data_IF_504655197123
#
_entry.id   IF_504655197123
#
_cell.length_a   1.000
_cell.length_b   1.000
_cell.length_c   1.000
_cell.angle_alpha   90.00
_cell.angle_beta   90.00
_cell.angle_gamma   90.00
#
_symmetry.space_group_name_H-M   'P 1'
#
loop_
_entity.id
_entity.type
_entity.pdbx_description
1 polymer ?
#
# COMPACT_ATOMS: atom_id res chain seq x y z
N UNK A 1 22.81 -72.21 -14.24
CA UNK A 1 21.44 -73.02 -14.53
C UNK A 1 20.61 -73.46 -13.56
N UNK A 2 19.82 -72.84 -12.73
CA UNK A 2 18.86 -72.95 -11.79
C UNK A 2 17.31 -72.65 -11.63
N UNK A 3 16.76 -73.42 -11.68
CA UNK A 3 15.56 -73.62 -10.57
C UNK A 3 14.16 -73.04 -11.68
N UNK A 4 13.05 -73.41 -11.57
CA UNK A 4 11.57 -73.40 -12.03
C UNK A 4 10.64 -72.93 -10.76
N UNK A 5 9.89 -72.12 -11.23
CA UNK A 5 8.25 -72.10 -11.01
C UNK A 5 7.69 -70.99 -10.81
N UNK A 6 6.63 -71.10 -11.96
CA UNK A 6 5.40 -70.45 -11.72
C UNK A 6 4.41 -69.67 -10.88
N UNK A 7 3.47 -68.52 -11.53
CA UNK A 7 2.38 -68.49 -11.56
C UNK A 7 1.84 -67.90 -9.92
N UNK A 8 0.99 -66.75 -9.70
CA UNK A 8 -0.46 -66.19 -9.71
C UNK A 8 -0.60 -64.96 -9.07
N UNK A 9 -1.44 -64.48 -10.26
CA UNK A 9 -2.72 -62.90 -9.48
C UNK A 9 -3.80 -63.87 -9.02
N UNK A 10 -4.52 -63.52 -8.01
CA UNK A 10 -5.58 -61.95 -7.99
C UNK A 10 -5.56 -61.00 -6.86
N UNK A 11 -6.64 -60.14 -7.36
CA UNK A 11 -7.48 -59.51 -6.78
C UNK A 11 -7.53 -58.48 -5.49
N UNK A 12 -7.99 -57.07 -5.59
CA UNK A 12 -8.90 -56.20 -5.11
C UNK A 12 -9.05 -56.05 -3.58
N UNK A 13 -8.93 -54.77 -3.58
CA UNK A 13 -9.62 -53.49 -2.55
C UNK A 13 -9.34 -53.36 -0.97
N UNK A 14 -8.99 -52.60 -0.76
CA UNK A 14 -9.74 -51.57 0.73
C UNK A 14 -8.40 -50.25 1.13
N UNK A 15 -9.30 -49.29 0.58
CA UNK A 15 -8.80 -47.79 1.45
C UNK A 15 -9.18 -47.54 2.86
N UNK A 16 -8.53 -47.55 3.64
CA UNK A 16 -8.35 -46.93 4.94
C UNK A 16 -8.81 -46.12 4.88
N UNK A 17 -10.29 -45.80 5.15
CA UNK A 17 -11.39 -44.42 5.78
C UNK A 17 -10.34 -44.44 6.96
N UNK A 18 -9.87 -42.95 7.40
CA UNK A 18 -9.47 -42.78 8.93
C UNK A 18 -9.43 -41.09 8.91
N UNK A 19 -10.80 -40.95 9.11
CA UNK A 19 -11.02 -39.22 9.78
C UNK A 19 -10.41 -39.20 10.46
N UNK A 20 -9.50 -38.24 10.75
CA UNK A 20 -9.22 -37.31 11.66
C UNK A 20 -9.43 -35.91 11.87
N UNK A 21 -10.47 -35.98 12.30
CA UNK A 21 -11.35 -34.90 12.76
C UNK A 21 -10.04 -33.84 13.87
N UNK A 22 -9.47 -32.68 12.97
CA UNK A 22 -8.94 -32.10 13.76
C UNK A 22 -9.78 -30.58 14.01
N UNK A 23 -9.55 -30.93 15.47
CA UNK A 23 -10.88 -29.45 16.30
C UNK A 23 -10.28 -28.32 15.20
N UNK A 24 -11.40 -27.97 14.88
CA UNK A 24 -11.06 -26.25 14.03
C UNK A 24 -11.52 -25.13 15.27
N UNK A 25 -10.27 -24.65 15.55
CA UNK A 25 -10.56 -23.43 16.90
C UNK A 25 -10.62 -22.37 16.28
N UNK A 26 -11.85 -21.93 16.15
CA UNK A 26 -12.23 -20.52 15.03
C UNK A 26 -11.75 -19.74 15.87
N UNK A 27 -10.63 -18.63 15.15
CA UNK A 27 -10.47 -17.81 15.79
C UNK A 27 -11.16 -16.47 14.89
N UNK A 28 -11.68 -15.55 16.37
CA UNK A 28 -12.41 -14.36 15.71
C UNK A 28 -11.51 -13.44 15.57
N UNK A 29 -11.63 -12.97 14.48
CA UNK A 29 -10.97 -11.57 14.25
C UNK A 29 -11.55 -10.51 14.37
N UNK A 30 -12.05 -9.42 15.10
CA UNK A 30 -13.22 -8.41 15.22
C UNK A 30 -11.94 -7.40 14.95
N UNK A 31 -12.52 -6.23 13.73
CA UNK A 31 -11.99 -4.89 13.70
C UNK A 31 -13.37 -3.80 14.03
N UNK A 32 -12.91 -2.65 14.81
CA UNK A 32 -14.20 -2.13 15.76
C UNK A 32 -13.98 -0.86 15.37
N UNK A 33 -14.64 0.36 15.10
CA UNK A 33 -14.31 1.61 15.48
C UNK A 33 -16.14 2.17 15.32
N UNK A 34 -16.36 2.41 16.74
CA UNK A 34 -17.39 2.88 17.04
C UNK A 34 -17.48 4.32 16.36
N UNK A 35 -18.57 4.71 15.42
CA UNK A 35 -19.02 5.87 15.43
C UNK A 35 -20.41 6.01 15.99
N UNK A 36 -20.46 6.83 17.02
CA UNK A 36 -21.26 6.92 17.95
C UNK A 36 -22.81 7.71 17.45
N UNK A 37 -23.75 6.83 17.24
CA UNK A 37 -25.06 7.52 17.06
C UNK A 37 -25.92 7.17 17.94
N UNK A 38 -26.26 8.40 18.51
CA UNK A 38 -27.22 8.85 19.45
C UNK A 38 -28.48 9.13 19.27
N UNK A 39 -29.25 7.82 19.94
CA UNK A 39 -31.29 8.43 19.52
C UNK A 39 -31.57 9.35 20.13
N UNK A 40 -32.75 9.77 19.15
CA UNK A 40 -33.58 10.59 19.45
C UNK A 40 -34.90 10.92 20.22
N UNK A 41 -35.09 11.58 21.32
CA UNK A 41 -36.26 11.71 22.02
C UNK A 41 -36.50 12.96 22.35
N UNK A 42 -38.00 13.69 21.97
CA UNK A 42 -37.68 15.04 22.00
C UNK A 42 -39.04 15.69 23.30
N UNK A 43 -38.33 16.94 24.05
CA UNK A 43 -39.11 17.87 24.81
C UNK A 43 -38.26 19.20 24.82
N UNK A 44 -38.65 20.21 24.03
CA UNK A 44 -39.00 22.14 24.45
C UNK A 44 -38.68 22.61 25.56
N UNK A 45 -38.23 23.49 25.04
CA UNK A 45 -38.58 25.11 25.87
C UNK A 45 -36.97 26.28 26.54
N UNK A 46 -36.94 27.35 25.52
CA UNK A 46 -36.18 27.69 26.31
C UNK A 46 -35.13 28.41 26.46
N UNK A 47 -34.04 29.48 25.27
CA UNK A 47 -33.57 30.63 25.40
C UNK A 47 -32.58 30.71 26.54
N UNK A 48 -31.61 31.28 25.97
CA UNK A 48 -30.99 32.31 26.04
C UNK A 48 -28.87 32.18 25.70
N UNK A 49 -28.65 32.69 24.37
CA UNK A 49 -27.56 33.75 23.62
C UNK A 49 -26.36 33.37 24.20
N UNK A 50 -25.35 33.02 23.26
CA UNK A 50 -23.78 33.56 23.16
C UNK A 50 -23.15 32.45 22.99
N UNK A 51 -22.18 31.92 21.98
CA UNK A 51 -20.81 31.98 21.32
C UNK A 51 -20.55 31.01 19.96
N UNK A 52 -20.08 31.61 19.02
CA UNK A 52 -20.01 30.51 18.12
C UNK A 52 -18.64 30.01 18.29
N UNK A 53 -18.76 28.74 18.28
CA UNK A 53 -17.94 27.78 17.86
C UNK A 53 -18.04 26.91 16.60
N UNK A 54 -17.46 27.18 15.82
CA UNK A 54 -17.47 25.82 14.65
C UNK A 54 -17.95 25.00 14.66
N UNK A 55 -19.44 24.81 14.42
CA UNK A 55 -19.66 23.37 14.36
C UNK A 55 -19.17 22.37 13.44
N UNK A 56 -19.42 20.71 13.83
CA UNK A 56 -18.37 20.04 13.14
C UNK A 56 -19.84 20.14 12.28
N UNK A 57 -19.83 19.93 10.70
CA UNK A 57 -20.85 19.84 9.51
C UNK A 57 -20.79 18.40 9.40
N UNK A 58 -22.19 18.16 9.59
CA UNK A 58 -22.88 16.20 9.76
C UNK A 58 -21.83 16.00 8.27
N UNK A 59 -21.20 14.37 8.05
CA UNK A 59 -20.88 13.91 7.39
C UNK A 59 -22.20 13.38 6.75
N UNK A 60 -23.27 13.67 5.71
CA UNK A 60 -24.30 13.86 5.47
C UNK A 60 -24.40 13.23 4.01
N UNK A 61 -24.67 11.77 4.28
CA UNK A 61 -24.57 11.43 2.65
C UNK A 61 -25.86 12.32 1.49
N UNK A 62 -25.16 12.09 0.44
CA UNK A 62 -25.68 12.70 -0.58
C UNK A 62 -27.48 12.66 -0.81
N UNK A 63 -27.82 13.60 -0.45
CA UNK A 63 -29.80 13.19 -1.30
C UNK A 63 -29.45 12.45 -1.91
N UNK A 64 -30.83 11.15 -2.08
CA UNK A 64 -30.86 10.21 -2.73
C UNK A 64 -29.67 8.53 -2.34
N UNK A 65 -28.34 8.54 -1.72
CA UNK A 65 -27.29 8.10 -1.82
C UNK A 65 -28.29 6.47 -1.36
N UNK A 66 -27.99 5.77 -1.63
CA UNK A 66 -29.01 4.31 -1.30
C UNK A 66 -27.20 3.56 -1.30
N UNK A 67 -27.31 2.97 0.40
CA UNK A 67 -25.75 2.25 0.65
C UNK A 67 -26.11 1.36 -0.03
N UNK A 68 -24.24 0.93 -0.56
CA UNK A 68 -24.55 -0.73 -1.02
C UNK A 68 -24.66 -1.72 0.06
N UNK A 69 -25.31 -2.75 -0.39
CA UNK A 69 -24.89 -4.32 0.47
C UNK A 69 -23.58 -4.45 0.94
N UNK A 70 -23.42 -4.72 1.96
CA UNK A 70 -21.88 -5.04 2.58
C UNK A 70 -21.97 -6.32 2.09
N UNK A 71 -21.27 -6.32 0.69
CA UNK A 71 -20.78 -7.85 0.48
C UNK A 71 -18.53 -7.92 0.60
N UNK A 72 -18.59 -8.96 1.39
CA UNK A 72 -17.51 -9.90 1.41
C UNK A 72 -16.42 -9.04 0.26
N UNK A 73 -14.97 -8.88 0.59
CA UNK A 73 -14.26 -8.67 -0.65
C UNK A 73 -13.84 -10.23 -1.09
N UNK A 74 -13.82 -9.42 -2.24
CA UNK A 74 -13.32 -10.60 -3.34
C UNK A 74 -12.86 -9.99 -4.67
N UNK A 75 -11.86 -10.52 -5.28
CA UNK A 75 -11.40 -9.88 -6.66
C UNK A 75 -12.03 -10.89 -7.74
N UNK A 76 -12.25 -9.67 -8.50
CA UNK A 76 -13.12 -10.06 -9.60
C UNK A 76 -11.80 -11.43 -10.13
N UNK A 77 -12.90 -12.12 -10.93
CA UNK A 77 -12.15 -13.29 -11.47
C UNK A 77 -11.18 -13.20 -12.73
N UNK A 78 -11.26 -12.39 -13.50
CA UNK A 78 -10.50 -11.85 -14.28
C UNK A 78 -9.32 -10.95 -14.37
N UNK A 79 -9.13 -10.51 -12.50
CA UNK A 79 -8.61 -10.27 -12.44
C UNK A 79 -7.54 -10.79 -11.39
N UNK A 80 -7.59 -12.12 -11.17
CA UNK A 80 -6.95 -13.21 -10.26
C UNK A 80 -5.47 -13.32 -10.70
N UNK A 81 -4.92 -13.53 -11.31
CA UNK A 81 -3.44 -13.30 -12.13
C UNK A 81 -2.92 -12.05 -11.76
N UNK A 82 -3.54 -11.14 -12.45
CA UNK A 82 -2.81 -9.68 -12.14
C UNK A 82 -2.67 -9.32 -10.66
N UNK A 83 -3.53 -9.62 -9.68
CA UNK A 83 -3.48 -9.58 -8.67
C UNK A 83 -2.08 -10.41 -7.75
N UNK A 84 -2.77 -11.58 -8.41
CA UNK A 84 -1.28 -12.85 -7.87
C UNK A 84 0.05 -12.19 -8.07
N UNK A 85 0.40 -12.09 -9.62
CA UNK A 85 1.71 -11.35 -10.41
C UNK A 85 2.18 -10.29 -9.63
N UNK A 86 1.09 -9.35 -9.34
CA UNK A 86 1.33 -7.67 -8.34
C UNK A 86 1.82 -8.16 -7.09
N UNK A 87 1.34 -9.45 -6.37
CA UNK A 87 1.69 -9.95 -4.95
C UNK A 87 2.95 -10.79 -4.76
N UNK A 88 3.94 -11.09 -5.91
CA UNK A 88 5.38 -11.40 -5.80
C UNK A 88 6.27 -10.41 -5.57
N UNK A 89 5.97 -8.97 -5.71
CA UNK A 89 6.61 -8.47 -4.81
C UNK A 89 7.03 -8.37 -3.30
N UNK A 90 5.62 -8.30 -3.04
CA UNK A 90 5.94 -8.90 -1.45
C UNK A 90 7.10 -9.86 -1.22
N UNK A 91 6.93 -11.43 -1.74
CA UNK A 91 7.32 -12.31 -1.71
C UNK A 91 9.18 -11.92 -1.76
N UNK A 92 9.36 -11.27 -3.26
CA UNK A 92 10.77 -11.19 -3.35
C UNK A 92 11.36 -10.01 -2.84
N UNK A 93 10.54 -9.03 -1.94
CA UNK A 93 11.24 -7.62 -1.29
C UNK A 93 10.92 -8.43 -0.13
N UNK A 94 10.64 -9.43 0.37
CA UNK A 94 10.40 -9.74 2.35
C UNK A 94 9.15 -9.20 2.81
N UNK A 95 8.41 -8.58 2.30
CA UNK A 95 7.57 -7.65 2.59
C UNK A 95 8.27 -6.12 3.11
N UNK A 96 9.32 -5.91 2.55
CA UNK A 96 10.23 -4.37 3.04
C UNK A 96 8.91 -3.40 2.33
N UNK A 97 9.18 -2.20 2.95
CA UNK A 97 8.43 -0.89 2.61
C UNK A 97 5.93 -1.69 3.22
N UNK A 98 5.93 -2.76 3.93
CA UNK A 98 5.21 -3.18 4.30
C UNK A 98 4.63 -2.30 5.87
N UNK A 99 5.91 -2.34 6.61
CA UNK A 99 5.84 -1.61 7.91
C UNK A 99 6.39 -0.23 7.34
N UNK A 100 5.81 0.88 8.49
CA UNK A 100 6.37 2.20 8.37
C UNK A 100 7.74 1.85 9.42
N UNK A 101 8.88 2.51 9.90
CA UNK A 101 9.93 2.85 10.29
C UNK A 101 9.48 2.97 11.77
N UNK A 102 10.34 2.07 12.76
CA UNK A 102 10.02 2.09 14.04
C UNK A 102 8.69 1.07 14.50
N UNK A 103 7.53 0.61 13.63
CA UNK A 103 6.44 -0.18 13.70
C UNK A 103 6.41 -1.21 14.98
N UNK A 104 5.88 -1.21 15.68
CA UNK A 104 5.79 -1.99 16.70
C UNK A 104 3.92 -2.32 17.14
N UNK A 105 3.77 -3.73 17.69
CA UNK A 105 2.56 -3.87 17.73
C UNK A 105 2.91 -4.84 19.24
N UNK A 106 1.65 -4.15 19.92
CA UNK A 106 1.39 -4.90 21.52
C UNK A 106 0.63 -5.60 21.60
N UNK A 107 0.41 -6.75 22.14
CA UNK A 107 -1.11 -6.71 22.96
C UNK A 107 -1.70 -6.30 24.13
N UNK A 108 -2.59 -5.41 24.56
CA UNK A 108 -3.34 -4.26 25.98
C UNK A 108 -4.47 -5.20 26.00
N UNK A 109 -4.87 -5.04 27.26
CA UNK A 109 -6.30 -5.17 28.01
C UNK A 109 -7.34 -4.15 27.33
N UNK A 110 -8.37 -4.55 27.44
CA UNK A 110 -9.55 -3.81 26.41
C UNK A 110 -9.16 -2.63 27.42
N UNK A 111 -9.20 -2.31 28.38
CA UNK A 111 -9.33 -0.89 29.23
C UNK A 111 -8.10 0.13 28.82
N UNK A 112 -7.20 0.20 28.23
CA UNK A 112 -6.07 1.12 27.79
C UNK A 112 -6.28 1.83 26.62
N UNK A 113 -7.01 1.16 25.46
CA UNK A 113 -7.57 1.56 24.40
C UNK A 113 -8.90 2.66 24.55
N UNK A 114 -8.70 4.12 24.65
CA UNK A 114 -10.00 4.57 24.22
C UNK A 114 -10.80 4.09 22.97
N UNK A 115 -12.21 3.91 23.18
CA UNK A 115 -13.54 3.68 22.24
C UNK A 115 -13.58 4.57 20.74
N UNK A 116 -13.14 5.54 20.76
CA UNK A 116 -12.63 6.35 19.04
C UNK A 116 -11.88 6.09 18.69
N UNK A 117 -10.80 4.87 19.23
CA UNK A 117 -8.96 4.18 18.35
C UNK A 117 -9.36 3.14 17.37
N UNK A 118 -9.63 3.21 16.02
CA UNK A 118 -9.10 1.93 15.94
C UNK A 118 -8.24 1.11 16.73
N UNK A 119 -8.87 -0.21 16.57
CA UNK A 119 -7.94 -1.27 17.30
C UNK A 119 -8.79 -2.57 16.74
N UNK A 120 -7.31 -3.48 16.42
CA UNK A 120 -7.39 -5.15 15.97
C UNK A 120 -7.88 -5.53 16.85
N UNK A 121 -8.85 -6.61 17.33
CA UNK A 121 -9.73 -7.00 18.37
C UNK A 121 -8.76 -8.52 17.81
N UNK A 122 -8.14 -9.39 18.98
CA UNK A 122 -7.96 -10.69 18.74
C UNK A 122 -7.89 -11.52 20.09
N UNK A 123 -8.94 -12.35 20.31
CA UNK A 123 -8.71 -13.66 20.96
C UNK A 123 -9.04 -12.41 22.38
N UNK A 124 -9.73 -11.50 22.09
CA UNK A 124 -10.19 -10.91 23.65
C UNK A 124 -8.79 -9.60 24.40
N UNK A 125 -7.98 -9.36 23.31
CA UNK A 125 -7.05 -8.47 23.47
C UNK A 125 -6.78 -7.64 22.68
N UNK A 126 -6.57 -6.33 22.50
CA UNK A 126 -6.54 -4.82 21.64
C UNK A 126 -5.34 -5.01 20.92
N UNK A 127 -4.93 -5.12 19.77
CA UNK A 127 -3.48 -5.06 19.54
C UNK A 127 -3.26 -3.31 19.41
N UNK A 128 -2.14 -3.18 20.64
CA UNK A 128 -1.75 -1.43 19.76
C UNK A 128 -0.67 -1.62 19.53
N UNK A 129 -1.09 -0.56 17.92
CA UNK A 129 0.18 -0.17 16.88
C UNK A 129 0.50 1.08 17.43
N UNK A 130 2.07 0.98 17.40
CA UNK A 130 2.92 2.21 17.32
C UNK A 130 3.79 2.24 16.44
N UNK A 131 4.84 3.76 16.12
CA UNK A 131 5.69 3.70 15.21
C UNK A 131 6.43 5.27 15.36
N UNK A 132 7.83 5.09 14.83
CA UNK A 132 8.49 5.76 15.09
C UNK A 132 8.46 6.60 13.54
N UNK A 133 7.88 8.08 13.69
CA UNK A 133 8.01 8.88 12.56
C UNK A 133 9.03 10.11 12.54
N UNK A 134 9.41 10.30 11.22
CA UNK A 134 10.31 11.68 11.16
C UNK A 134 9.65 13.03 11.33
N UNK A 135 9.76 13.78 10.64
CA UNK A 135 9.42 15.63 10.68
C UNK A 135 8.80 14.97 9.11
N UNK A 136 7.59 15.85 9.81
CA UNK A 136 6.64 15.56 8.13
C UNK A 136 6.95 17.11 7.51
N UNK A 137 6.98 16.99 6.37
CA UNK A 137 7.07 18.07 5.07
C UNK A 137 5.76 18.32 4.90
N UNK A 138 6.27 20.12 5.24
CA UNK A 138 5.06 20.82 4.75
C UNK A 138 4.21 20.87 3.26
N UNK A 139 5.07 20.95 2.27
CA UNK A 139 4.59 20.63 1.10
C UNK A 139 5.37 18.96 0.22
N UNK A 140 4.48 18.67 0.04
CA UNK A 140 4.17 17.42 -0.33
C UNK A 140 5.65 17.22 -1.39
N UNK A 141 6.77 16.01 -1.55
CA UNK A 141 7.58 15.82 -2.50
C UNK A 141 7.02 15.63 -3.76
N UNK A 142 7.60 15.91 -4.50
CA UNK A 142 7.65 15.68 -6.13
C UNK A 142 8.73 14.49 -6.66
N UNK A 143 7.98 13.63 -6.75
CA UNK A 143 8.41 12.48 -7.46
C UNK A 143 8.36 12.00 -9.47
N UNK A 144 9.08 11.93 -9.88
CA UNK A 144 9.09 12.09 -11.44
C UNK A 144 9.39 10.28 -11.61
N UNK A 145 8.48 9.62 -12.04
CA UNK A 145 8.94 7.91 -11.92
C UNK A 145 7.72 6.85 -12.61
N UNK A 146 7.99 6.28 -12.80
CA UNK A 146 7.33 5.06 -13.91
C UNK A 146 7.13 3.79 -12.86
N UNK A 147 6.47 2.92 -13.31
CA UNK A 147 6.16 1.91 -12.64
C UNK A 147 7.01 0.48 -12.84
N UNK A 148 7.56 0.61 -13.83
CA UNK A 148 8.28 -0.86 -14.44
C UNK A 148 10.20 -0.54 -14.43
N UNK A 149 10.01 0.51 -13.36
CA UNK A 149 11.76 1.03 -13.06
C UNK A 149 12.06 0.28 -11.71
N UNK A 150 13.19 -0.71 -11.66
CA UNK A 150 13.48 -0.69 -10.47
C UNK A 150 14.13 0.15 -9.16
N UNK A 151 14.55 0.95 -9.78
CA UNK A 151 15.32 2.08 -9.26
C UNK A 151 14.32 3.36 -8.38
N UNK A 152 12.89 3.22 -9.55
CA UNK A 152 12.14 4.12 -8.63
C UNK A 152 11.05 3.12 -7.93
N UNK A 153 10.99 1.90 -7.79
CA UNK A 153 10.13 1.19 -6.71
C UNK A 153 11.66 1.31 -5.77
N UNK A 154 12.58 1.03 -5.39
CA UNK A 154 13.33 1.58 -4.14
C UNK A 154 13.01 2.96 -3.71
N UNK A 155 12.78 3.63 -4.37
CA UNK A 155 12.55 5.43 -3.97
C UNK A 155 10.77 4.91 -3.11
N UNK A 156 10.08 3.98 -3.84
CA UNK A 156 8.65 3.91 -3.29
C UNK A 156 8.29 3.50 -2.14
N UNK A 157 9.40 2.42 -1.85
CA UNK A 157 9.58 1.47 -0.84
C UNK A 157 10.47 2.43 0.17
N UNK A 158 11.36 3.12 0.37
CA UNK A 158 11.63 4.37 1.30
C UNK A 158 10.68 5.26 1.68
N UNK A 159 9.48 6.34 0.77
CA UNK A 159 8.99 6.66 0.87
C UNK A 159 7.80 5.92 2.20
N UNK A 160 7.35 4.40 1.63
CA UNK A 160 6.45 3.44 2.50
C UNK A 160 7.05 3.55 3.63
N UNK A 161 8.45 2.86 4.33
CA UNK A 161 8.67 2.96 5.49
C UNK A 161 8.62 4.38 6.20
N UNK A 162 8.61 5.07 5.59
CA UNK A 162 9.17 6.84 6.13
C UNK A 162 7.72 7.24 6.09
N UNK A 163 6.64 7.04 5.53
CA UNK A 163 5.43 7.34 5.30
C UNK A 163 5.26 8.59 5.52
N UNK A 164 5.26 8.77 3.95
CA UNK A 164 5.96 10.04 3.50
C UNK A 164 4.57 10.27 2.87
N UNK A 165 3.98 11.37 2.92
CA UNK A 165 2.70 11.93 1.17
C UNK A 165 3.97 12.52 0.42
N UNK A 166 3.38 11.90 -0.77
CA UNK A 166 4.26 12.73 -2.03
C UNK A 166 3.26 12.47 -3.60
N UNK A 167 3.69 13.76 -3.95
CA UNK A 167 2.94 13.88 -5.45
C UNK A 167 3.97 12.94 -6.71
N UNK A 168 3.06 12.30 -7.01
CA UNK A 168 3.71 11.44 -8.31
C UNK A 168 3.30 12.21 -9.45
N UNK A 169 4.49 12.33 -10.09
CA UNK A 169 4.63 12.71 -11.56
C UNK A 169 5.00 11.62 -12.63
N UNK A 170 3.90 10.47 -13.44
CA UNK A 170 4.34 9.60 -14.05
C UNK A 170 4.72 10.20 -15.39
N UNK A 171 5.59 9.11 -15.88
CA UNK A 171 6.95 9.05 -16.17
C UNK A 171 7.26 7.81 -17.24
N UNK A 172 5.98 7.96 -17.69
CA UNK A 172 5.93 6.22 -18.67
C UNK A 172 7.00 6.65 -20.48
N UNK A 173 7.10 5.07 -20.28
CA UNK A 173 7.68 5.70 -22.27
C UNK A 173 6.63 6.20 -23.08
N UNK A 174 7.30 7.42 -23.97
CA UNK A 174 6.25 8.12 -24.61
C UNK A 174 5.60 8.68 -24.67
N UNK A 175 5.33 9.15 -22.67
CA UNK A 175 4.71 9.80 -22.10
C UNK A 175 4.88 11.46 -22.72
N UNK A 176 4.12 12.05 -23.07
CA UNK A 176 4.45 13.61 -23.56
C UNK A 176 4.48 14.97 -22.80
N UNK A 177 4.23 14.75 -21.26
CA UNK A 177 4.04 16.07 -20.45
C UNK A 177 5.06 15.91 -19.45
N UNK A 178 5.50 14.34 -18.54
CA UNK A 178 6.62 14.91 -17.85
C UNK A 178 7.71 14.12 -18.06
N UNK A 179 7.95 13.67 -19.02
CA UNK A 179 9.79 13.34 -19.20
C UNK A 179 9.90 14.54 -20.24
N UNK A 180 9.19 15.50 -20.77
CA UNK A 180 10.10 16.21 -21.37
C UNK A 180 10.70 17.31 -20.19
N UNK A 181 9.38 17.80 -19.33
CA UNK A 181 9.63 18.25 -18.06
C UNK A 181 10.95 18.01 -17.26
N UNK A 182 11.26 16.44 -17.31
CA UNK A 182 12.43 16.14 -16.23
C UNK A 182 13.50 16.52 -16.98
N UNK A 183 13.73 16.43 -18.68
CA UNK A 183 14.66 16.91 -19.34
C UNK A 183 15.03 18.50 -19.27
N UNK A 184 14.41 19.40 -19.39
CA UNK A 184 14.47 20.61 -18.78
C UNK A 184 15.00 21.35 -17.76
N UNK A 185 14.15 20.85 -16.10
CA UNK A 185 14.78 20.55 -15.36
C UNK A 185 16.40 20.04 -14.71
N UNK A 186 16.03 19.04 -15.33
CA UNK A 186 17.31 17.59 -14.41
C UNK A 186 18.18 18.08 -15.64
N UNK A 187 17.97 18.05 -16.96
CA UNK A 187 19.01 17.91 -18.01
C UNK A 187 19.43 16.40 -18.89
N UNK A 188 18.03 15.51 -18.32
CA UNK A 188 18.45 14.29 -18.31
C UNK A 188 17.09 13.51 -18.06
N UNK A 189 16.88 12.81 -19.16
CA UNK A 189 15.38 11.78 -19.15
C UNK A 189 15.58 10.36 -18.29
N UNK A 190 16.18 10.82 -16.90
CA UNK A 190 16.75 9.70 -16.10
C UNK A 190 15.59 9.54 -14.82
N UNK A 191 15.45 8.28 -14.32
CA UNK A 191 14.32 8.35 -13.10
C UNK A 191 14.83 7.27 -12.31
N UNK A 192 14.44 7.32 -11.18
CA UNK A 192 13.44 8.79 -10.72
C UNK A 192 14.08 9.85 -10.70
N UNK A 193 13.41 11.16 -10.28
CA UNK A 193 14.23 12.53 -10.27
C UNK A 193 13.29 12.89 -9.22
N UNK A 194 13.85 13.09 -8.10
CA UNK A 194 13.16 13.98 -7.06
C UNK A 194 13.14 15.83 -6.80
N UNK A 195 12.10 16.23 -6.64
CA UNK A 195 12.33 17.65 -6.00
C UNK A 195 11.32 17.65 -5.14
N UNK A 196 12.38 18.24 -4.20
CA UNK A 196 12.15 18.57 -2.37
C UNK A 196 11.75 20.36 -2.09
N UNK A 197 10.60 20.75 -2.37
CA UNK A 197 10.20 21.85 -2.80
C UNK A 197 10.45 23.03 -1.17
N UNK A 198 10.44 22.08 0.14
CA UNK A 198 10.61 22.55 1.32
C UNK A 198 12.23 22.85 1.21
N UNK A 199 13.20 22.59 0.48
CA UNK A 199 14.74 22.58 0.92
C UNK A 199 15.12 22.67 -0.36
N UNK A 200 14.15 22.91 -2.13
CA UNK A 200 14.99 23.39 -2.75
C UNK A 200 15.99 22.39 -3.74
N UNK A 201 15.95 21.41 -3.02
CA UNK A 201 17.40 20.64 -3.73
C UNK A 201 16.49 19.59 -4.59
N UNK A 202 16.90 19.07 -5.47
CA UNK A 202 16.36 18.36 -6.93
C UNK A 202 17.59 16.89 -6.47
N UNK A 203 16.85 16.18 -7.11
CA UNK A 203 18.64 15.31 -7.52
C UNK A 203 17.86 14.21 -8.29
N UNK A 204 19.31 13.03 -9.02
CA UNK A 204 19.05 11.97 -9.68
C UNK A 204 19.37 10.78 -8.53
N UNK A 205 19.46 9.65 -9.11
CA UNK A 205 20.35 8.53 -8.41
C UNK A 205 19.43 8.10 -7.29
N UNK A 206 18.90 6.70 -7.52
CA UNK A 206 17.72 6.21 -6.64
C UNK A 206 18.42 6.05 -5.19
N UNK A 207 19.98 5.77 -4.93
CA UNK A 207 20.43 5.62 -3.63
C UNK A 207 20.65 6.86 -2.78
N UNK A 208 20.98 8.30 -3.56
CA UNK A 208 21.21 9.10 -3.21
C UNK A 208 19.68 10.46 -2.85
N UNK A 209 18.72 9.75 -3.54
CA UNK A 209 17.66 10.30 -2.88
C UNK A 209 17.27 9.42 -1.72
N UNK A 210 17.50 8.34 -1.12
CA UNK A 210 16.86 7.39 -0.24
C UNK A 210 18.06 8.10 0.63
N UNK A 211 19.01 8.30 0.31
CA UNK A 211 19.97 8.35 1.67
C UNK A 211 19.26 10.11 2.30
N UNK A 212 18.91 10.86 1.21
CA UNK A 212 18.45 12.23 1.44
C UNK A 212 17.23 12.06 2.45
N UNK A 213 16.18 11.64 2.05
CA UNK A 213 14.94 11.22 2.73
C UNK A 213 14.64 10.74 4.06
N UNK A 214 15.69 9.41 4.00
CA UNK A 214 16.41 8.90 5.53
C UNK A 214 16.61 9.93 6.61
N UNK A 215 17.95 11.20 5.90
CA UNK A 215 18.54 11.91 6.66
C UNK A 215 17.44 13.23 6.95
N UNK A 216 16.61 13.25 6.37
CA UNK A 216 16.06 14.74 6.44
C UNK A 216 14.53 14.57 6.98
N UNK A 217 14.14 13.23 6.55
CA UNK A 217 12.68 12.71 7.18
C UNK A 217 12.43 11.73 8.22
N UNK A 218 13.81 10.82 8.29
CA UNK A 218 13.80 9.94 8.93
C UNK A 218 14.74 10.15 10.05
N UNK A 219 15.45 8.86 10.56
CA UNK A 219 16.03 8.37 11.57
C UNK A 219 17.61 8.26 11.11
N UNK A 220 17.86 8.77 10.03
CA UNK A 220 19.52 8.61 9.29
C UNK A 220 19.89 7.14 9.41
N UNK A 221 18.57 6.17 9.33
CA UNK A 221 19.12 4.40 9.16
C UNK A 221 18.44 4.20 7.78
N UNK A 222 19.25 4.08 6.81
CA UNK A 222 18.98 3.17 5.52
C UNK A 222 17.86 1.66 5.82
N UNK A 223 17.07 1.22 5.66
CA UNK A 223 16.89 -0.24 5.58
C UNK A 223 17.78 -1.30 4.99
N UNK A 224 17.86 -2.31 5.69
CA UNK A 224 18.89 -3.81 5.11
C UNK A 224 18.86 -3.81 3.76
N UNK A 225 17.34 -4.10 2.95
CA UNK A 225 17.30 -4.39 1.99
C UNK A 225 17.33 -3.56 0.74
N UNK A 226 17.30 -1.99 1.31
CA UNK A 226 17.34 -1.09 0.58
C UNK A 226 19.17 -0.42 0.62
N UNK A 227 20.06 -1.04 1.12
CA UNK A 227 21.17 -0.52 1.60
C UNK A 227 22.57 -1.76 0.98
N UNK A 228 21.94 -3.10 0.05
CA UNK A 228 22.45 -3.85 -0.62
C UNK A 228 23.01 -3.89 -1.69
N UNK A 229 22.86 -2.17 -2.60
CA UNK A 229 23.23 -1.94 -3.71
C UNK A 229 23.03 -3.12 -5.08
N UNK A 230 23.55 -3.70 -5.57
CA UNK A 230 23.24 -4.52 -6.61
C UNK A 230 21.93 -5.36 -6.54
N UNK A 231 22.38 -6.29 -5.57
CA UNK A 231 21.02 -7.03 -4.50
C UNK A 231 20.31 -6.50 -4.32
N UNK A 232 19.96 -4.87 -3.83
CA UNK A 232 18.20 -4.61 -3.96
C UNK A 232 18.06 -4.35 -5.39
N UNK A 233 18.53 -3.86 -6.34
CA UNK A 233 18.35 -3.36 -7.51
C UNK A 233 17.52 -5.01 -8.21
N UNK A 234 18.34 -6.56 -8.54
CA UNK A 234 17.97 -6.92 -8.94
C UNK A 234 16.60 -7.90 -8.31
N UNK A 235 16.56 -7.59 -6.84
CA UNK A 235 15.27 -7.97 -5.98
C UNK A 235 14.56 -7.22 -5.71
N UNK A 236 14.57 -5.85 -6.44
CA UNK A 236 13.57 -4.85 -6.95
C UNK A 236 12.90 -5.13 -8.82
N UNK A 237 14.60 -5.63 -9.52
CA UNK A 237 13.88 -6.47 -10.68
C UNK A 237 12.68 -7.46 -10.36
N UNK A 238 13.25 -8.29 -9.79
CA UNK A 238 12.43 -9.85 -9.64
C UNK A 238 10.90 -9.83 -9.14
N UNK A 239 10.65 -8.32 -7.97
CA UNK A 239 9.66 -8.09 -7.67
C UNK A 239 8.22 -7.66 -8.72
N UNK A 240 8.83 -7.33 -10.03
CA UNK A 240 8.12 -6.86 -11.26
C UNK A 240 8.05 -7.89 -12.37
N UNK A 241 8.61 -9.45 -12.24
CA UNK A 241 8.50 -10.27 -13.04
C UNK A 241 6.95 -10.29 -13.15
N UNK A 242 6.18 -10.56 -12.87
CA UNK A 242 4.60 -11.03 -12.24
C UNK A 242 3.92 -9.71 -13.05
N UNK A 243 4.72 -8.42 -13.59
CA UNK A 243 3.52 -7.14 -14.22
C UNK A 243 4.42 -7.13 -15.13
N UNK A 244 5.48 -7.66 -15.93
CA UNK A 244 6.07 -7.61 -17.00
C UNK A 244 5.33 -6.34 -18.19
N UNK A 245 5.80 -5.24 -18.38
CA UNK A 245 5.01 -4.40 -19.44
C UNK A 245 4.03 -3.77 -18.39
N UNK A 246 3.73 -3.66 -17.97
CA UNK A 246 2.92 -2.48 -17.27
C UNK A 246 2.87 -1.44 -16.49
N UNK A 247 2.58 -0.54 -16.78
CA UNK A 247 3.33 0.62 -16.04
C UNK A 247 3.99 1.26 -16.98
N UNK A 248 4.47 0.79 -17.95
CA UNK A 248 5.97 0.90 -19.15
C UNK A 248 5.66 1.85 -19.78
N UNK A 249 4.95 1.74 -20.35
CA UNK A 249 4.12 3.08 -21.67
C UNK A 249 2.96 3.64 -21.58
N UNK A 250 3.22 4.88 -22.52
CA UNK A 250 1.62 5.74 -22.07
C UNK A 250 0.91 5.28 -23.15
N UNK A 251 -0.27 5.49 -22.56
CA UNK A 251 -2.05 5.33 -22.97
C UNK A 251 -2.77 6.90 -22.96
N UNK A 252 -3.08 7.03 -24.39
CA UNK A 252 -3.46 8.54 -24.29
C UNK A 252 -4.68 8.62 -23.53
N UNK A 253 -4.74 10.01 -22.48
CA UNK A 253 -5.32 10.31 -21.57
C UNK A 253 -5.42 11.83 -21.76
N UNK A 254 -6.92 12.12 -21.22
CA UNK A 254 -6.96 13.55 -20.52
C UNK A 254 -6.15 14.19 -19.28
N UNK A 255 -5.45 14.72 -18.91
CA UNK A 255 -4.86 15.34 -17.57
C UNK A 255 -5.96 16.08 -16.71
N UNK A 256 -6.53 15.42 -15.77
CA UNK A 256 -7.15 16.14 -14.54
C UNK A 256 -6.63 17.62 -14.68
N UNK A 257 -7.46 18.25 -14.15
CA UNK A 257 -7.16 20.31 -13.67
C UNK A 257 -6.37 20.16 -12.27
N UNK A 258 -6.52 18.91 -11.50
CA UNK A 258 -5.33 18.71 -10.42
C UNK A 258 -5.49 17.45 -10.06
N UNK A 259 -4.17 17.08 -9.59
CA UNK A 259 -3.52 15.84 -9.32
C UNK A 259 -4.86 15.40 -8.41
N UNK A 260 -4.94 13.86 -8.52
CA UNK A 260 -5.67 12.81 -8.00
C UNK A 260 -5.28 12.56 -6.47
N UNK A 261 -6.02 12.47 -5.53
CA UNK A 261 -5.55 12.00 -4.37
C UNK A 261 -6.33 10.54 -4.04
N UNK A 262 -4.98 10.00 -3.64
CA UNK A 262 -4.76 8.37 -3.30
C UNK A 262 -4.23 7.78 -2.15
N UNK A 263 -5.45 7.01 -1.49
CA UNK A 263 -4.85 6.44 -0.21
C UNK A 263 -3.73 4.86 -0.87
N UNK A 264 -3.06 4.92 -0.54
CA UNK A 264 -2.16 3.69 -1.58
C UNK A 264 -1.19 3.45 -0.75
N UNK A 265 -0.85 2.11 -0.36
CA UNK A 265 0.49 1.56 0.11
C UNK A 265 1.65 0.98 -0.79
N UNK A 266 2.83 0.79 -0.63
CA UNK A 266 3.92 -0.29 -1.62
C UNK A 266 3.61 -1.29 -2.23
N UNK A 267 3.19 -2.14 -0.85
CA UNK A 267 2.98 -3.79 -0.34
C UNK A 267 1.54 -4.09 -0.93
N UNK A 268 0.99 -3.08 -1.44
CA UNK A 268 -0.57 -3.74 -1.65
C UNK A 268 -0.97 -3.95 -3.03
N UNK A 269 -0.98 -5.86 -3.58
CA UNK A 269 -0.96 -6.21 -4.61
C UNK A 269 -1.72 -5.39 -5.37
N UNK A 270 -3.16 -4.62 -5.06
CA UNK A 270 -4.32 -3.90 -5.01
C UNK A 270 -3.68 -2.60 -5.62
N UNK A 271 -3.36 -2.18 -4.94
CA UNK A 271 -2.12 -0.79 -5.09
C UNK A 271 -1.38 -0.45 -6.20
N UNK A 272 -0.75 -1.67 -6.69
CA UNK A 272 -0.08 -1.68 -7.47
C UNK A 272 -0.48 -1.73 -9.18
N UNK A 273 -1.83 -2.86 -9.24
CA UNK A 273 -2.75 -2.79 -10.19
C UNK A 273 -3.17 -1.15 -10.88
N UNK A 274 -3.33 -0.28 -9.73
CA UNK A 274 -3.64 0.91 -9.53
C UNK A 274 -2.96 1.97 -10.33
N UNK A 275 -1.51 1.65 -9.61
CA UNK A 275 -0.45 2.64 -9.90
C UNK A 275 -0.15 2.51 -11.33
N UNK A 276 0.09 0.96 -12.35
CA UNK A 276 0.25 0.97 -13.45
C UNK A 276 -0.43 1.72 -13.52
N UNK A 277 -1.94 1.87 -14.00
CA UNK A 277 -2.60 2.49 -14.72
C UNK A 277 -2.41 4.24 -14.58
N UNK A 278 -2.31 4.18 -13.20
CA UNK A 278 -2.20 5.73 -13.35
C UNK A 278 -0.63 6.12 -14.04
N UNK A 279 -0.12 5.50 -14.13
CA UNK A 279 1.34 5.81 -14.84
C UNK A 279 1.05 5.68 -16.60
N UNK A 280 0.84 4.62 -16.66
CA UNK A 280 0.23 4.39 -18.15
C UNK A 280 -0.50 5.61 -18.93
N UNK A 281 -1.75 6.16 -17.85
CA UNK A 281 -2.97 6.81 -18.63
C UNK A 281 -1.87 8.16 -17.70
N UNK A 282 -0.62 8.76 -17.19
CA UNK A 282 0.28 9.53 -17.04
C UNK A 282 -0.64 10.60 -16.18
N UNK A 283 -0.99 10.00 -15.39
CA UNK A 283 -2.12 10.79 -14.46
C UNK A 283 -1.31 11.41 -12.80
N UNK A 284 -1.51 12.65 -12.71
CA UNK A 284 -0.26 13.18 -11.31
C UNK A 284 -1.70 12.62 -10.46
N UNK A 285 -0.83 12.04 -9.37
CA UNK A 285 -1.68 11.81 -8.07
C UNK A 285 -1.05 12.50 -6.96
N UNK A 286 -1.55 12.63 -5.65
CA UNK A 286 -1.21 12.68 -4.61
C UNK A 286 -1.34 11.69 -3.54
N UNK A 287 -0.23 10.71 -3.44
CA UNK A 287 -0.11 9.73 -2.82
C UNK A 287 -0.20 9.86 -0.73
N UNK A 288 -1.25 9.66 -0.46
CA UNK A 288 -1.28 10.03 1.66
C UNK A 288 -1.65 8.17 1.62
N UNK A 289 -0.65 8.38 2.74
CA UNK A 289 -0.51 7.23 3.83
C UNK A 289 -1.24 7.06 5.18
#
# INVERSE_FOLDING_TARGET
MAGVLNFSQPSLFRPLSGSRQIPRTSFSIRATSESSKTPQTPSSSSTTSTQEKPEPTPFAAPPNFKPPEPKRFAVRPDKALDILGAALALFFRFGTGVFVSGYSASFVSKDEIPPDQYTLEIAGFKVKETSKLGPRPEKPIEIYEYESCPFCRKVREIVAVLDLDVLYYPCPRNGPNFRPKVLQMGGKKQFPYMVDPNTGVSMYESDNIIKYLVGKYGDGSVPFMLSLGLLTTLTEGFAMIGRLGKGQSYTPAKLPPKPLEVWAYEGSPFCKVVREVLVELELPHLQRR
#
